data_IF_661687333528
#
_entry.id   IF_661687333528
#
_cell.length_a   1.000
_cell.length_b   1.000
_cell.length_c   1.000
_cell.angle_alpha   90.00
_cell.angle_beta   90.00
_cell.angle_gamma   90.00
#
_symmetry.space_group_name_H-M   'P 1'
#
loop_
_entity.id
_entity.type
_entity.pdbx_description
1 polymer ?
#
# COMPACT_ATOMS: atom_id res chain seq x y z
N UNK A 1 14.47 22.21 45.19
CA UNK A 1 13.86 22.75 46.43
C UNK A 1 12.98 22.96 46.12
N UNK A 2 11.58 22.50 46.49
CA UNK A 2 10.39 22.29 46.84
C UNK A 2 9.73 21.51 46.33
N UNK A 3 9.82 20.29 46.98
CA UNK A 3 8.40 19.04 47.01
C UNK A 3 7.10 19.84 47.60
N UNK A 4 6.11 19.25 47.05
CA UNK A 4 4.91 19.05 47.75
C UNK A 4 4.16 17.64 46.73
N UNK A 5 3.94 17.27 48.37
CA UNK A 5 3.10 15.93 48.79
C UNK A 5 2.04 16.17 48.55
N UNK A 6 1.04 15.22 48.05
CA UNK A 6 -0.42 15.37 48.78
C UNK A 6 -1.02 13.96 48.42
N UNK A 7 -1.45 14.17 49.75
CA UNK A 7 -2.21 12.51 50.82
C UNK A 7 -3.16 11.93 49.66
N UNK A 8 -3.51 10.51 50.25
CA UNK A 8 -4.79 9.91 49.82
C UNK A 8 -5.70 9.89 50.92
N UNK A 9 -6.59 10.22 50.26
CA UNK A 9 -7.79 9.73 51.28
C UNK A 9 -8.58 8.76 50.49
N UNK A 10 -9.04 7.34 51.52
CA UNK A 10 -9.53 6.45 51.69
C UNK A 10 -10.91 6.84 52.69
N UNK A 11 -12.07 6.81 51.11
CA UNK A 11 -13.64 6.33 52.31
C UNK A 11 -13.97 4.98 51.83
N UNK A 12 -14.24 4.66 53.43
CA UNK A 12 -15.05 3.18 53.55
C UNK A 12 -16.45 3.15 53.51
N UNK A 13 -17.29 2.72 53.08
CA UNK A 13 -18.71 2.48 53.55
C UNK A 13 -19.16 1.33 53.73
N UNK A 14 -19.96 0.80 54.90
CA UNK A 14 -20.43 0.19 55.23
C UNK A 14 -22.03 -0.02 55.42
N UNK A 15 -22.33 -1.28 54.71
CA UNK A 15 -23.76 -1.55 54.65
C UNK A 15 -24.32 -2.69 55.66
N UNK A 16 -24.98 -2.13 56.57
CA UNK A 16 -25.83 -3.32 57.76
C UNK A 16 -26.82 -3.75 57.19
N UNK A 17 -27.08 -4.62 57.28
CA UNK A 17 -28.21 -6.36 57.09
C UNK A 17 -29.50 -5.64 58.11
N UNK A 18 -30.71 -5.40 58.18
CA UNK A 18 -31.30 -6.00 58.92
C UNK A 18 -32.38 -6.42 58.76
N UNK A 19 -32.82 -8.09 59.00
CA UNK A 19 -33.63 -8.58 58.66
C UNK A 19 -35.06 -8.50 59.63
N UNK A 20 -36.24 -8.57 59.03
CA UNK A 20 -37.41 -8.93 59.58
C UNK A 20 -38.43 -9.98 59.08
N UNK A 21 -38.49 -11.09 60.16
CA UNK A 21 -39.53 -12.33 59.65
C UNK A 21 -40.81 -11.62 60.13
N UNK A 22 -42.15 -12.09 59.15
CA UNK A 22 -43.06 -13.62 59.61
C UNK A 22 -43.61 -13.31 58.64
N UNK A 23 -44.58 -14.67 58.06
CA UNK A 23 -45.24 -15.28 58.60
C UNK A 23 -46.90 -14.81 57.76
N UNK A 24 -47.38 -15.91 57.04
CA UNK A 24 -48.98 -16.71 56.56
C UNK A 24 -50.06 -16.10 56.16
N UNK A 25 -50.36 -17.39 54.93
CA UNK A 25 -51.24 -17.31 54.69
C UNK A 25 -51.86 -17.44 53.00
N UNK A 26 -52.29 -18.58 52.35
CA UNK A 26 -53.17 -18.88 51.85
C UNK A 26 -53.36 -18.37 50.29
N UNK A 27 -53.23 -19.68 49.69
CA UNK A 27 -54.36 -19.80 48.12
C UNK A 27 -55.07 -18.52 47.30
N UNK A 28 -54.53 -18.47 46.32
CA UNK A 28 -55.17 -18.67 44.85
C UNK A 28 -54.39 -19.06 43.93
N UNK A 29 -54.24 -20.29 43.55
CA UNK A 29 -54.40 -20.73 41.81
C UNK A 29 -54.11 -19.66 40.57
N UNK A 30 -53.60 -18.94 40.11
CA UNK A 30 -53.45 -18.67 38.88
C UNK A 30 -52.47 -19.02 37.93
N UNK A 31 -52.48 -19.75 36.86
CA UNK A 31 -51.80 -20.60 35.83
C UNK A 31 -51.20 -19.10 35.45
N UNK A 32 -49.85 -18.30 35.96
CA UNK A 32 -48.87 -17.78 34.80
C UNK A 32 -47.67 -18.72 34.33
N UNK A 33 -48.30 -18.83 32.64
CA UNK A 33 -47.33 -18.92 30.99
C UNK A 33 -46.29 -17.84 31.36
N UNK A 34 -45.26 -18.49 31.74
CA UNK A 34 -44.00 -17.74 31.57
C UNK A 34 -43.49 -17.80 30.20
N UNK A 35 -43.88 -16.67 29.36
CA UNK A 35 -43.26 -16.07 28.05
C UNK A 35 -41.80 -16.28 28.69
N UNK A 36 -41.01 -17.60 28.68
CA UNK A 36 -39.66 -17.52 28.13
C UNK A 36 -39.37 -16.38 26.45
N UNK A 37 -39.46 -15.27 27.08
CA UNK A 37 -38.65 -14.33 25.81
C UNK A 37 -37.16 -14.74 25.68
N UNK A 38 -36.99 -15.83 24.93
CA UNK A 38 -35.59 -15.99 24.22
C UNK A 38 -35.30 -14.55 23.50
N UNK A 39 -34.28 -14.50 24.45
CA UNK A 39 -33.55 -13.27 23.85
C UNK A 39 -32.43 -13.84 23.33
N UNK A 40 -32.98 -13.83 21.69
CA UNK A 40 -31.70 -14.46 20.41
C UNK A 40 -30.39 -13.34 20.55
N UNK A 41 -29.86 -13.25 21.37
CA UNK A 41 -28.49 -12.79 21.64
C UNK A 41 -28.01 -12.93 19.39
N UNK A 42 -28.86 -12.11 18.76
CA UNK A 42 -27.99 -11.58 17.50
C UNK A 42 -26.74 -11.66 17.20
N UNK A 43 -25.77 -12.62 16.88
CA UNK A 43 -24.39 -12.28 16.81
C UNK A 43 -24.02 -11.16 16.02
N UNK A 44 -23.36 -10.10 16.70
CA UNK A 44 -22.56 -8.94 15.90
C UNK A 44 -22.30 -9.72 14.74
N UNK A 45 -22.80 -9.29 13.59
CA UNK A 45 -21.94 -9.53 12.41
C UNK A 45 -20.98 -8.56 11.48
N UNK A 46 -20.97 -7.42 12.35
CA UNK A 46 -20.34 -6.25 12.09
C UNK A 46 -19.21 -5.98 12.52
N UNK A 47 -17.95 -5.63 12.56
CA UNK A 47 -16.71 -4.91 13.17
C UNK A 47 -16.62 -3.42 12.54
N UNK A 48 -15.75 -2.79 13.53
CA UNK A 48 -14.94 -1.56 12.92
C UNK A 48 -13.87 -1.37 12.08
N UNK A 49 -13.44 -1.15 11.45
CA UNK A 49 -12.43 -0.39 10.48
C UNK A 49 -11.99 0.80 10.21
N UNK A 50 -10.53 1.46 11.23
CA UNK A 50 -10.38 2.56 11.04
C UNK A 50 -9.81 2.90 9.98
N UNK A 51 -9.99 3.46 8.56
CA UNK A 51 -9.16 3.79 7.88
C UNK A 51 -7.82 5.21 7.60
N UNK A 52 -7.22 4.91 6.55
CA UNK A 52 -5.94 5.90 7.01
C UNK A 52 -6.56 7.40 7.56
N UNK A 53 -7.53 7.79 7.45
CA UNK A 53 -7.60 9.23 7.95
C UNK A 53 -8.21 9.39 9.41
N UNK A 54 -8.13 7.88 9.71
CA UNK A 54 -8.55 7.49 11.28
C UNK A 54 -10.33 7.78 11.24
N UNK A 55 -11.38 7.21 10.47
CA UNK A 55 -12.20 7.30 10.66
C UNK A 55 -13.02 5.71 10.68
N UNK A 56 -13.70 5.89 11.54
CA UNK A 56 -14.61 4.37 11.58
C UNK A 56 -15.43 4.35 10.74
N UNK A 57 -15.72 3.13 10.17
CA UNK A 57 -16.72 2.48 9.54
C UNK A 57 -16.80 1.03 9.72
N UNK A 58 -17.74 1.11 10.03
CA UNK A 58 -19.00 -0.74 10.22
C UNK A 58 -18.83 -1.33 9.05
N UNK A 59 -18.26 -2.79 9.09
CA UNK A 59 -18.58 -3.28 8.09
C UNK A 59 -18.37 -5.26 8.23
N UNK A 60 -18.95 -5.51 7.40
CA UNK A 60 -19.05 -6.99 8.02
C UNK A 60 -17.67 -7.48 8.24
N UNK A 61 -18.07 -8.66 9.65
CA UNK A 61 -16.74 -9.54 9.71
C UNK A 61 -15.73 -9.94 8.99
N UNK A 62 -16.35 -10.36 7.15
CA UNK A 62 -15.75 -10.82 6.57
C UNK A 62 -16.27 -10.15 5.48
N UNK A 63 -15.49 -9.44 4.69
CA UNK A 63 -15.76 -8.55 3.42
C UNK A 63 -15.79 -10.02 2.15
N UNK A 64 -16.83 -10.26 1.63
CA UNK A 64 -16.80 -11.44 0.49
C UNK A 64 -17.13 -10.73 -0.80
N UNK A 65 -17.94 -9.00 -0.87
CA UNK A 65 -17.75 -8.42 -2.24
C UNK A 65 -17.47 -6.75 -1.96
N UNK A 66 -15.81 -7.33 -2.46
CA UNK A 66 -14.71 -5.91 -2.21
C UNK A 66 -14.74 -5.18 -3.70
N UNK A 67 -15.53 -3.93 -3.53
CA UNK A 67 -14.84 -3.31 -4.56
C UNK A 67 -14.23 -2.16 -4.16
N UNK A 68 -12.75 -2.10 -5.21
CA UNK A 68 -11.73 -1.68 -4.96
C UNK A 68 -11.30 -0.65 -6.27
N UNK A 69 -11.42 0.72 -5.92
CA UNK A 69 -11.07 1.81 -7.42
C UNK A 69 -9.76 2.22 -7.43
N UNK A 70 -9.11 1.35 -6.62
CA UNK A 70 -7.64 2.50 -6.61
C UNK A 70 -6.61 0.88 -6.68
N UNK A 71 -6.23 1.34 -8.01
CA UNK A 71 -5.19 0.32 -8.83
C UNK A 71 -4.14 -0.66 -7.88
N UNK A 72 -3.66 0.40 -7.74
CA UNK A 72 -2.78 0.29 -5.92
C UNK A 72 -3.18 -0.94 -5.17
N UNK A 73 -3.93 -0.43 -4.69
CA UNK A 73 -4.67 -1.19 -3.44
C UNK A 73 -5.25 -2.72 -4.15
N UNK A 74 -5.75 -2.95 -5.45
CA UNK A 74 -6.17 -3.87 -6.44
C UNK A 74 -5.43 -5.24 -5.79
N UNK A 75 -3.52 -4.39 -5.91
CA UNK A 75 -2.17 -5.41 -5.71
C UNK A 75 -2.14 -6.16 -4.53
N UNK A 76 -2.88 -5.09 -3.00
CA UNK A 76 -2.62 -5.72 -1.72
C UNK A 76 -4.08 -6.03 -1.46
N UNK A 77 -5.00 -6.12 -2.48
CA UNK A 77 -6.39 -7.55 -2.04
C UNK A 77 -6.18 -8.86 -2.45
N UNK A 78 -4.86 -8.88 -3.90
CA UNK A 78 -4.69 -10.14 -4.44
C UNK A 78 -3.45 -10.41 -3.42
N UNK A 79 -2.35 -9.42 -3.09
CA UNK A 79 -1.27 -10.35 -1.87
C UNK A 79 -1.80 -10.50 -1.14
N UNK A 80 -3.17 -10.44 -0.14
CA UNK A 80 -3.60 -10.99 0.53
C UNK A 80 -4.60 -11.84 0.71
N UNK A 81 -4.36 -12.40 -0.77
CA UNK A 81 -5.01 -13.41 -0.03
C UNK A 81 -6.85 -13.11 -1.02
N UNK A 82 -7.70 -12.06 -1.17
CA UNK A 82 -8.29 -11.36 -1.28
C UNK A 82 -9.27 -11.58 -2.72
N UNK A 83 -8.85 -12.10 -3.60
CA UNK A 83 -8.92 -12.22 -5.04
C UNK A 83 -10.09 -11.97 -5.63
N UNK A 84 -10.65 -13.66 -4.75
CA UNK A 84 -11.86 -13.89 -4.97
C UNK A 84 -12.84 -12.92 -4.65
N UNK A 85 -12.56 -11.91 -3.65
CA UNK A 85 -13.40 -10.86 -2.74
C UNK A 85 -13.78 -9.82 -3.89
N UNK A 86 -12.80 -9.47 -5.12
CA UNK A 86 -12.78 -8.26 -5.77
C UNK A 86 -14.61 -8.50 -6.51
N UNK A 87 -15.31 -7.46 -6.77
CA UNK A 87 -16.58 -7.38 -7.48
C UNK A 87 -16.27 -6.01 -8.38
N UNK A 88 -15.34 -5.36 -8.38
CA UNK A 88 -14.56 -3.79 -8.56
C UNK A 88 -13.53 -3.88 -9.26
N UNK A 89 -13.30 -3.48 -9.97
CA UNK A 89 -11.67 -2.45 -10.07
C UNK A 89 -11.57 -1.23 -11.01
N UNK A 90 -9.97 -0.81 -11.65
CA UNK A 90 -10.24 -0.25 -12.27
C UNK A 90 -9.76 -0.18 -13.37
N UNK A 91 -10.09 0.57 -14.92
CA UNK A 91 -9.44 1.07 -16.10
C UNK A 91 -7.90 0.34 -16.16
N UNK A 92 -7.01 1.12 -15.14
CA UNK A 92 -5.80 0.92 -14.95
C UNK A 92 -5.32 -0.72 -14.79
N UNK A 93 -5.96 -1.09 -13.30
CA UNK A 93 -5.77 -2.35 -13.62
C UNK A 93 -5.72 -3.45 -14.21
N UNK A 94 -6.77 -3.33 -15.11
CA UNK A 94 -6.78 -4.02 -16.37
C UNK A 94 -5.65 -4.03 -17.72
N UNK A 95 -4.82 -2.89 -17.53
CA UNK A 95 -4.41 -2.28 -18.37
C UNK A 95 -2.27 -2.86 -18.04
N UNK A 96 -2.45 -3.53 -16.67
CA UNK A 96 -1.24 -4.15 -16.03
C UNK A 96 -0.99 -5.50 -16.47
N UNK A 97 0.21 -5.33 -17.17
CA UNK A 97 0.52 -6.76 -17.98
C UNK A 97 0.24 -8.29 -16.80
N UNK A 98 1.14 -7.52 -16.19
CA UNK A 98 1.70 -8.56 -14.97
C UNK A 98 0.30 -8.84 -14.33
N UNK A 99 0.01 -8.39 -13.72
CA UNK A 99 -1.05 -8.16 -12.67
C UNK A 99 -2.17 -9.12 -13.84
N UNK A 100 -2.83 -8.71 -15.21
CA UNK A 100 -3.70 -9.35 -15.94
C UNK A 100 -3.57 -10.85 -16.25
N UNK A 101 -1.89 -11.76 -16.15
CA UNK A 101 -1.36 -12.48 -16.28
C UNK A 101 -1.63 -13.15 -14.69
N UNK A 102 -0.88 -12.69 -13.58
CA UNK A 102 -1.49 -13.09 -12.71
C UNK A 102 -2.88 -13.61 -11.89
N UNK A 103 -3.77 -12.26 -12.13
CA UNK A 103 -4.72 -12.61 -12.41
C UNK A 103 -5.86 -11.98 -13.30
N UNK A 104 -6.36 -12.81 -13.78
CA UNK A 104 -6.80 -12.41 -15.35
C UNK A 104 -8.14 -12.21 -15.25
N UNK A 105 -8.41 -12.52 -13.96
CA UNK A 105 -10.14 -12.49 -13.61
C UNK A 105 -10.36 -10.41 -13.71
N UNK A 106 -9.45 -9.94 -13.24
CA UNK A 106 -9.67 -8.82 -13.37
C UNK A 106 -10.49 -8.01 -14.18
N UNK A 107 -9.70 -8.50 -15.47
CA UNK A 107 -9.96 -8.23 -17.09
C UNK A 107 -11.63 -8.05 -17.03
N UNK A 108 -12.34 -8.97 -16.23
CA UNK A 108 -13.72 -8.84 -16.35
C UNK A 108 -14.89 -8.20 -15.44
N UNK A 109 -13.96 -7.67 -14.47
CA UNK A 109 -14.46 -6.88 -13.61
C UNK A 109 -14.88 -5.24 -13.84
N UNK A 110 -16.17 -4.79 -13.46
CA UNK A 110 -16.55 -3.93 -13.58
C UNK A 110 -15.64 -2.37 -12.99
N UNK A 111 -16.03 -1.52 -13.93
CA UNK A 111 -14.61 -0.52 -13.53
C UNK A 111 -16.02 0.93 -13.45
N UNK A 112 -16.48 0.93 -11.86
CA UNK A 112 -17.35 2.05 -11.32
C UNK A 112 -16.78 3.52 -10.90
N UNK A 113 -15.37 3.74 -11.61
CA UNK A 113 -14.94 4.96 -10.94
C UNK A 113 -13.79 5.27 -12.17
N UNK A 114 -13.84 6.59 -12.75
CA UNK A 114 -12.94 7.34 -13.57
C UNK A 114 -11.92 8.37 -12.92
N UNK A 115 -10.64 8.77 -12.21
CA UNK A 115 -10.41 9.42 -11.52
C UNK A 115 -10.72 9.99 -10.10
N UNK A 116 -11.39 10.95 -9.82
CA UNK A 116 -11.90 11.07 -8.41
C UNK A 116 -13.63 10.97 -9.03
N UNK A 117 -14.33 10.54 -10.13
CA UNK A 117 -15.42 10.46 -10.15
C UNK A 117 -15.70 8.75 -9.61
N UNK A 118 -16.55 9.17 -9.00
CA UNK A 118 -17.67 7.21 -8.80
C UNK A 118 -18.83 7.46 -9.62
N UNK A 119 -19.03 6.45 -10.40
CA UNK A 119 -20.54 6.06 -10.61
C UNK A 119 -21.13 5.08 -10.13
N UNK A 120 -22.38 5.87 -8.59
CA UNK A 120 -22.93 5.41 -7.53
C UNK A 120 -23.90 4.51 -8.03
N UNK A 121 -24.47 4.60 -9.30
CA UNK A 121 -25.54 3.52 -9.71
C UNK A 121 -24.83 2.36 -10.34
N UNK A 122 -23.68 2.39 -11.02
CA UNK A 122 -23.26 1.48 -11.14
C UNK A 122 -22.51 0.39 -10.22
N UNK A 123 -21.95 1.55 -8.80
CA UNK A 123 -21.59 0.82 -8.15
C UNK A 123 -23.03 -0.10 -7.00
N UNK A 124 -23.78 0.62 -6.78
CA UNK A 124 -25.53 -0.14 -6.53
C UNK A 124 -25.63 -1.24 -7.47
N UNK A 125 -25.73 -1.57 -8.47
CA UNK A 125 -25.77 -2.51 -9.04
C UNK A 125 -24.91 -4.30 -9.24
N UNK A 126 -23.59 -3.53 -9.21
CA UNK A 126 -22.50 -4.06 -8.35
C UNK A 126 -23.02 -4.82 -7.22
N UNK A 127 -23.27 -4.15 -6.03
CA UNK A 127 -24.22 -3.87 -4.88
C UNK A 127 -22.98 -5.09 -4.07
N UNK A 128 -21.59 -4.31 -3.89
CA UNK A 128 -20.72 -4.39 -2.77
C UNK A 128 -20.72 -4.16 -1.46
N UNK A 129 -20.26 -5.23 -0.30
CA UNK A 129 -20.54 -5.19 1.05
C UNK A 129 -19.49 -3.59 1.70
N UNK A 130 -18.30 -3.00 0.77
CA UNK A 130 -17.61 -2.54 0.70
C UNK A 130 -16.75 -2.05 0.11
N UNK A 131 -16.69 -0.56 -0.53
CA UNK A 131 -15.98 0.34 -1.35
C UNK A 131 -13.99 0.63 -0.33
N UNK A 132 -13.09 0.16 -1.21
CA UNK A 132 -11.87 0.56 -0.82
C UNK A 132 -11.52 1.66 -1.96
N UNK A 133 -10.77 3.05 -1.34
CA UNK A 133 -10.40 3.59 -2.94
C UNK A 133 -9.52 5.12 -1.76
N UNK A 134 -8.84 5.42 -2.65
CA UNK A 134 -7.87 6.89 -2.32
C UNK A 134 -8.36 7.69 -2.25
N UNK A 135 -9.31 7.84 -3.13
CA UNK A 135 -10.46 9.23 -3.32
C UNK A 135 -11.29 9.64 -2.41
N UNK A 136 -11.18 10.60 -1.29
CA UNK A 136 -11.99 10.83 -0.52
C UNK A 136 -13.54 11.46 -1.05
N UNK A 137 -13.53 11.71 -2.72
CA UNK A 137 -14.71 12.24 -2.91
C UNK A 137 -15.69 11.02 -3.36
N UNK A 138 -14.60 9.50 -3.99
CA UNK A 138 -15.42 8.84 -3.85
C UNK A 138 -15.92 7.75 -2.58
N UNK A 139 -15.01 8.01 -1.31
CA UNK A 139 -15.85 7.58 -0.13
C UNK A 139 -16.93 8.33 0.14
N UNK A 140 -17.16 10.02 -0.09
CA UNK A 140 -18.00 10.72 1.08
C UNK A 140 -19.36 9.77 -0.25
N UNK A 141 -19.46 10.06 -1.13
CA UNK A 141 -19.94 9.71 -2.18
C UNK A 141 -20.55 8.57 -2.37
N UNK A 142 -19.90 7.13 -1.81
CA UNK A 142 -20.31 5.48 -1.53
C UNK A 142 -20.86 5.64 -0.14
N UNK A 143 -20.43 6.47 0.71
CA UNK A 143 -21.32 6.49 2.17
C UNK A 143 -22.67 7.46 1.72
N UNK A 144 -22.52 8.93 0.82
CA UNK A 144 -23.94 8.94 1.05
C UNK A 144 -24.97 8.06 0.38
N UNK A 145 -24.63 6.47 0.44
CA UNK A 145 -25.51 5.72 -0.58
C UNK A 145 -25.89 4.74 0.51
N UNK A 146 -25.26 4.82 1.41
CA UNK A 146 -25.17 3.87 2.23
C UNK A 146 -24.03 2.62 2.30
N UNK A 147 -23.30 2.94 1.35
CA UNK A 147 -22.18 1.47 0.74
C UNK A 147 -21.39 1.94 1.78
N UNK A 148 -20.42 0.98 2.70
CA UNK A 148 -19.45 1.12 3.33
C UNK A 148 -18.76 1.77 2.96
N UNK A 149 -17.54 2.32 3.03
CA UNK A 149 -16.25 3.05 2.07
C UNK A 149 -14.87 3.47 2.91
N UNK A 150 -13.76 2.44 3.05
CA UNK A 150 -12.92 3.59 3.91
C UNK A 150 -11.52 3.70 2.62
N UNK A 151 -10.85 4.68 3.00
CA UNK A 151 -9.68 5.19 2.15
C UNK A 151 -8.37 4.76 2.48
N UNK A 152 -7.70 4.37 2.40
CA UNK A 152 -6.75 3.43 1.92
C UNK A 152 -5.99 4.31 0.42
N UNK A 153 -4.42 4.50 1.08
CA UNK A 153 -4.07 5.83 0.49
C UNK A 153 -2.23 5.77 1.36
N UNK A 154 -0.62 6.14 0.70
CA UNK A 154 0.04 6.05 1.67
C UNK A 154 0.66 7.19 0.60
N UNK A 155 1.70 7.94 0.96
CA UNK A 155 2.75 8.87 0.64
C UNK A 155 4.41 8.61 1.18
N UNK A 156 4.50 7.94 1.82
CA UNK A 156 5.54 7.12 2.75
C UNK A 156 5.41 5.89 3.00
N UNK A 157 7.11 5.28 3.42
CA UNK A 157 6.49 3.28 4.01
C UNK A 157 5.81 3.32 5.20
N UNK A 158 5.59 4.14 6.08
CA UNK A 158 5.02 3.83 6.96
C UNK A 158 2.91 3.83 6.92
N UNK A 159 2.94 4.73 6.08
CA UNK A 159 1.60 4.71 5.65
C UNK A 159 1.40 3.41 4.57
N UNK A 160 2.22 3.09 3.50
CA UNK A 160 1.98 1.95 3.35
C UNK A 160 1.53 0.57 3.59
N UNK A 161 2.57 0.67 4.66
CA UNK A 161 2.42 -0.52 5.57
C UNK A 161 1.17 -0.56 6.54
N UNK A 162 0.57 0.64 6.54
CA UNK A 162 -0.70 0.53 7.04
C UNK A 162 -1.55 0.36 6.56
N UNK A 163 -1.71 1.30 5.23
CA UNK A 163 -2.61 0.81 4.03
C UNK A 163 -3.06 -0.39 3.52
N UNK A 164 -1.44 -1.77 4.16
CA UNK A 164 -1.59 -2.88 3.96
C UNK A 164 -2.80 -4.00 4.76
N UNK A 165 -2.27 -3.39 5.95
CA UNK A 165 -3.10 -3.44 7.20
C UNK A 165 -4.56 -3.47 7.40
N UNK A 166 -4.74 -1.99 7.02
CA UNK A 166 -6.33 -1.30 6.53
C UNK A 166 -7.04 -2.50 5.44
N UNK A 167 -6.28 -2.67 4.38
CA UNK A 167 -6.90 -3.79 3.42
C UNK A 167 -7.27 -5.04 4.06
N UNK A 168 -5.98 -5.53 5.19
CA UNK A 168 -6.49 -7.21 5.63
C UNK A 168 -7.71 -6.99 6.26
N UNK A 169 -7.40 -6.11 6.94
CA UNK A 169 -8.66 -6.17 8.03
C UNK A 169 -9.99 -5.57 7.60
N UNK A 170 -10.04 -5.00 5.90
CA UNK A 170 -11.23 -4.87 5.77
C UNK A 170 -11.60 -6.16 4.86
N UNK A 171 -10.46 -7.07 4.45
CA UNK A 171 -11.08 -8.38 4.42
C UNK A 171 -11.78 -9.40 5.36
N UNK A 172 -10.68 -9.08 6.77
CA UNK A 172 -11.32 -9.60 8.02
C UNK A 172 -11.06 -11.17 7.56
N UNK A 173 -10.36 -11.43 7.21
CA UNK A 173 -9.88 -12.81 7.21
C UNK A 173 -8.42 -12.99 7.98
N UNK A 174 -8.15 -14.61 8.57
CA UNK A 174 -6.76 -14.59 9.39
C UNK A 174 -5.87 -14.92 8.66
N UNK A 175 -5.92 -15.38 7.10
CA UNK A 175 -4.65 -15.37 6.24
C UNK A 175 -4.71 -13.78 5.76
N UNK A 176 -5.61 -13.08 5.51
CA UNK A 176 -5.40 -11.49 4.79
C UNK A 176 -4.39 -11.10 6.26
N UNK A 177 -4.57 -11.56 7.31
CA UNK A 177 -4.09 -10.53 8.75
C UNK A 177 -2.74 -11.05 8.73
N UNK A 178 -2.35 -12.76 8.51
CA UNK A 178 -1.33 -13.07 8.00
C UNK A 178 -0.01 -12.52 7.23
N UNK A 179 -0.89 -12.78 5.95
CA UNK A 179 -0.11 -12.21 4.92
C UNK A 179 0.34 -11.02 5.20
N UNK A 180 -0.26 -9.86 5.57
CA UNK A 180 0.37 -8.32 6.30
C UNK A 180 1.23 -8.68 7.02
N UNK A 181 1.35 -9.44 7.83
CA UNK A 181 2.19 -8.91 8.61
C UNK A 181 3.37 -9.57 8.38
N UNK A 182 3.04 -10.64 7.71
CA UNK A 182 4.64 -11.42 6.78
C UNK A 182 5.06 -10.60 5.89
N UNK A 183 4.52 -9.48 5.03
CA UNK A 183 4.44 -7.95 4.02
C UNK A 183 5.26 -7.41 4.56
N UNK A 184 4.81 -6.66 6.06
CA UNK A 184 5.19 -5.54 6.88
C UNK A 184 6.79 -5.70 7.42
N UNK A 185 6.66 -7.37 7.73
CA UNK A 185 8.05 -7.94 8.46
C UNK A 185 9.04 -8.15 7.51
N UNK A 186 8.34 -8.25 5.88
CA UNK A 186 9.94 -8.21 4.95
C UNK A 186 9.80 -7.13 4.53
N UNK A 187 9.52 -6.08 4.67
CA UNK A 187 9.68 -4.50 4.27
C UNK A 187 10.55 -3.84 5.32
N UNK A 188 10.38 -4.30 6.81
CA UNK A 188 11.23 -3.99 7.73
C UNK A 188 12.69 -4.46 7.56
N UNK A 189 12.93 -5.71 7.52
CA UNK A 189 13.95 -6.31 7.25
C UNK A 189 14.52 -6.16 5.74
N UNK A 190 14.07 -5.77 5.00
CA UNK A 190 14.56 -4.81 3.88
C UNK A 190 15.53 -3.64 4.16
N UNK A 191 14.26 -2.42 5.09
CA UNK A 191 15.06 -1.50 5.14
C UNK A 191 16.21 -1.17 6.49
N UNK A 192 16.03 -2.35 7.46
CA UNK A 192 17.00 -2.17 8.32
C UNK A 192 18.15 -3.31 7.70
N UNK A 193 18.21 -3.98 6.80
CA UNK A 193 19.26 -4.65 5.82
C UNK A 193 19.86 -3.58 5.57
N UNK A 194 19.38 -2.25 4.44
CA UNK A 194 19.77 -1.47 3.98
C UNK A 194 20.40 -0.29 4.98
N UNK A 195 20.05 -0.01 5.75
CA UNK A 195 20.54 0.93 6.95
C UNK A 195 21.35 0.72 6.72
N UNK A 196 21.38 -1.04 7.52
CA UNK A 196 22.80 -1.39 8.33
C UNK A 196 23.86 -1.55 7.37
N UNK A 197 24.08 -1.63 5.80
CA UNK A 197 25.05 -1.73 4.87
C UNK A 197 25.23 -0.76 4.64
N UNK A 198 24.57 0.46 4.59
CA UNK A 198 24.65 1.64 4.13
C UNK A 198 24.73 3.01 5.45
N UNK A 199 24.49 2.34 6.74
CA UNK A 199 24.53 3.77 7.87
C UNK A 199 26.23 4.34 8.17
N UNK A 200 25.83 5.41 8.10
CA UNK A 200 27.11 6.31 8.18
C UNK A 200 27.79 7.04 6.91
N UNK A 201 27.41 6.40 5.94
CA UNK A 201 27.66 7.18 4.57
C UNK A 201 27.97 8.89 4.21
N UNK A 202 29.08 9.40 3.93
CA UNK A 202 28.87 10.83 4.07
C UNK A 202 28.27 11.28 2.72
N UNK A 203 27.87 12.57 3.15
CA UNK A 203 26.81 13.38 2.34
C UNK A 203 27.54 13.05 0.72
N UNK A 204 28.57 13.30 0.00
CA UNK A 204 29.55 13.76 -0.79
C UNK A 204 29.68 12.42 -1.63
N UNK A 205 29.57 11.31 -0.72
CA UNK A 205 29.62 9.82 -1.18
C UNK A 205 28.11 9.07 -1.67
N UNK A 206 26.85 9.72 -1.49
CA UNK A 206 25.84 9.35 -1.79
C UNK A 206 25.74 9.61 -3.30
N UNK A 207 25.09 8.84 -4.57
CA UNK A 207 25.02 9.22 -5.52
C UNK A 207 24.14 9.84 -5.79
N UNK A 208 24.07 10.91 -6.78
CA UNK A 208 22.88 11.41 -7.10
C UNK A 208 22.06 11.09 -8.52
N UNK A 209 20.79 11.13 -7.80
CA UNK A 209 19.79 10.31 -8.62
C UNK A 209 18.60 11.48 -9.31
N UNK A 210 18.09 11.05 -10.25
CA UNK A 210 16.87 11.67 -11.16
C UNK A 210 16.22 10.69 -11.31
N UNK A 211 14.74 10.60 -10.67
CA UNK A 211 13.71 9.70 -11.31
C UNK A 211 12.90 10.53 -11.81
N UNK A 212 12.58 9.97 -13.10
CA UNK A 212 11.56 10.82 -14.38
C UNK A 212 10.20 9.93 -13.93
N UNK A 213 9.31 10.24 -13.75
CA UNK A 213 8.29 9.76 -13.62
C UNK A 213 7.80 8.55 -14.56
N UNK A 214 7.24 9.06 -16.06
CA UNK A 214 7.41 8.11 -16.74
C UNK A 214 8.17 8.48 -18.30
N UNK A 215 8.10 7.62 -18.91
CA UNK A 215 8.90 7.40 -20.71
C UNK A 215 8.19 8.29 -21.75
N UNK A 216 6.94 8.60 -22.01
CA UNK A 216 5.98 9.38 -22.73
C UNK A 216 6.46 10.63 -21.91
N UNK A 217 6.99 11.56 -21.05
CA UNK A 217 7.10 13.24 -20.94
C UNK A 217 8.00 13.20 -19.74
N UNK A 218 9.33 13.06 -20.36
CA UNK A 218 10.67 13.18 -19.54
C UNK A 218 11.13 14.52 -19.07
N UNK A 219 10.06 15.58 -19.16
CA UNK A 219 10.15 16.82 -18.14
C UNK A 219 9.27 16.46 -16.64
N UNK A 220 8.93 15.43 -16.44
CA UNK A 220 8.29 15.42 -15.02
C UNK A 220 9.25 14.23 -14.35
N UNK A 221 9.62 15.05 -13.15
CA UNK A 221 10.39 14.46 -12.62
C UNK A 221 10.29 14.21 -10.80
N UNK A 222 10.34 13.27 -9.98
CA UNK A 222 9.63 12.97 -8.43
C UNK A 222 10.77 13.55 -7.52
N UNK A 223 10.30 14.61 -6.69
CA UNK A 223 10.76 15.52 -5.71
C UNK A 223 10.87 14.75 -4.96
N UNK A 224 11.52 15.16 -3.50
CA UNK A 224 12.11 14.80 -2.45
C UNK A 224 10.60 14.45 -1.36
N UNK A 225 9.68 15.03 -1.43
CA UNK A 225 8.27 14.70 -1.30
C UNK A 225 7.48 14.24 -1.40
N UNK A 226 8.22 12.93 -1.93
CA UNK A 226 7.09 11.50 -2.83
C UNK A 226 7.84 10.22 -2.31
N UNK A 227 7.02 9.37 -2.47
CA UNK A 227 7.79 7.86 -1.86
C UNK A 227 8.85 7.58 -2.58
N UNK A 228 9.16 8.07 -3.99
CA UNK A 228 10.36 7.58 -4.59
C UNK A 228 11.44 8.55 -3.78
N UNK A 229 11.00 9.53 -3.50
CA UNK A 229 12.08 11.00 -2.61
C UNK A 229 12.50 9.90 -1.71
N UNK A 230 11.41 8.93 -0.72
CA UNK A 230 11.71 8.09 0.21
C UNK A 230 12.62 7.02 0.34
N UNK A 231 12.37 6.13 -0.64
CA UNK A 231 13.37 4.94 -1.24
C UNK A 231 14.41 5.34 -1.72
N UNK A 232 15.23 6.60 -2.90
CA UNK A 232 15.98 7.23 -2.99
C UNK A 232 17.06 7.57 -1.51
N UNK A 233 16.22 7.84 -0.65
CA UNK A 233 17.07 8.53 0.56
C UNK A 233 17.29 7.39 1.17
N UNK A 234 16.31 6.18 1.86
CA UNK A 234 16.97 4.84 2.53
C UNK A 234 17.71 4.36 2.05
N UNK A 235 17.77 4.15 0.37
CA UNK A 235 18.80 3.28 0.03
C UNK A 235 20.30 4.09 -0.68
N UNK A 236 20.43 5.07 0.36
CA UNK A 236 22.07 5.78 0.59
C UNK A 236 22.32 6.44 -0.66
N UNK A 237 21.16 7.30 -1.39
CA UNK A 237 21.28 8.22 -2.51
C UNK A 237 20.97 9.23 -2.34
N UNK A 238 20.63 10.51 -3.23
CA UNK A 238 20.24 11.47 -2.72
C UNK A 238 19.51 12.14 -4.25
N UNK A 239 18.64 12.51 -4.10
CA UNK A 239 17.50 13.12 -4.91
C UNK A 239 18.07 14.42 -5.82
N UNK A 240 18.53 14.73 -6.96
CA UNK A 240 18.78 15.86 -7.36
C UNK A 240 17.88 17.26 -6.81
N UNK A 241 16.50 16.61 -7.10
CA UNK A 241 15.56 17.63 -6.69
C UNK A 241 15.35 18.31 -5.85
N UNK A 242 16.08 19.70 -5.53
CA UNK A 242 15.81 20.00 -3.96
C UNK A 242 15.00 20.85 -3.17
N UNK A 243 13.92 21.25 -4.20
CA UNK A 243 12.95 21.66 -3.69
C UNK A 243 11.73 20.50 -3.60
N UNK A 244 11.46 20.76 -2.10
CA UNK A 244 10.21 19.72 -1.76
C UNK A 244 9.01 19.87 -2.12
N UNK A 245 8.85 18.95 -2.91
CA UNK A 245 7.86 18.96 -3.60
C UNK A 245 7.54 17.29 -4.42
N UNK A 246 6.10 16.79 -4.52
CA UNK A 246 6.31 15.35 -4.83
C UNK A 246 6.60 14.96 -6.01
N UNK A 247 6.16 16.15 -7.31
CA UNK A 247 6.77 16.49 -8.81
C UNK A 247 6.98 17.46 -9.14
N UNK A 248 8.25 17.81 -10.20
CA UNK A 248 8.28 18.93 -10.50
C UNK A 248 8.34 19.01 -12.21
N UNK A 249 8.72 19.89 -12.58
CA UNK A 249 9.26 20.00 -14.16
C UNK A 249 10.32 20.13 -14.28
N UNK A 250 11.69 19.66 -15.33
CA UNK A 250 12.67 19.82 -15.20
C UNK A 250 12.95 19.56 -16.93
N UNK A 251 13.84 20.88 -17.35
CA UNK A 251 14.60 20.97 -18.35
C UNK A 251 15.56 20.22 -18.72
N UNK A 252 16.44 19.47 -19.99
CA UNK A 252 17.52 19.10 -20.10
C UNK A 252 19.04 19.96 -19.69
N UNK A 253 18.54 21.55 -19.39
CA UNK A 253 19.65 22.24 -18.64
C UNK A 253 19.46 21.96 -16.88
N UNK A 254 18.33 21.85 -16.63
CA UNK A 254 18.50 21.28 -15.26
C UNK A 254 18.64 19.94 -14.88
N UNK A 255 18.94 19.37 -15.63
CA UNK A 255 19.28 17.71 -15.74
C UNK A 255 20.91 18.10 -16.18
N UNK A 256 21.66 18.95 -16.55
CA UNK A 256 22.44 19.14 -17.26
C UNK A 256 23.27 19.94 -15.37
N UNK A 257 22.76 20.63 -15.19
CA UNK A 257 23.28 21.70 -14.11
C UNK A 257 23.14 20.52 -12.76
N UNK A 258 21.86 19.61 -12.64
CA UNK A 258 22.22 19.09 -11.28
C UNK A 258 23.14 17.36 -11.54
N UNK A 259 23.39 17.24 -12.96
CA UNK A 259 24.72 16.29 -13.05
C UNK A 259 24.78 15.11 -12.34
N UNK A 260 23.69 14.41 -12.54
CA UNK A 260 22.83 13.24 -11.84
C UNK A 260 23.98 12.26 -12.32
N UNK A 261 24.15 11.32 -11.36
CA UNK A 261 25.06 9.75 -11.54
C UNK A 261 24.30 8.55 -11.87
N UNK A 262 22.59 8.89 -11.50
CA UNK A 262 21.64 8.07 -12.10
C UNK A 262 20.63 8.67 -12.85
N UNK A 263 20.20 7.97 -13.91
CA UNK A 263 18.57 8.85 -13.77
C UNK A 263 18.04 7.14 -14.51
N UNK A 264 16.48 7.54 -13.43
CA UNK A 264 15.82 6.40 -13.35
C UNK A 264 14.37 6.61 -14.02
N UNK A 265 13.88 5.87 -15.00
CA UNK A 265 12.68 5.87 -15.73
C UNK A 265 11.47 5.22 -15.68
N UNK A 266 10.39 5.88 -14.70
CA UNK A 266 9.22 4.56 -14.11
C UNK A 266 8.44 4.85 -15.61
N UNK A 267 7.50 3.96 -15.37
CA UNK A 267 6.03 3.94 -15.98
C UNK A 267 6.28 2.92 -17.15
N UNK A 268 5.21 2.44 -17.60
CA UNK A 268 5.04 1.59 -18.55
C UNK A 268 6.18 1.20 -19.83
N UNK A 269 5.94 2.64 -20.08
CA UNK A 269 7.01 3.40 -21.64
C UNK A 269 8.27 3.75 -21.12
N UNK A 270 8.90 3.17 -19.58
CA UNK A 270 9.99 3.66 -19.63
C UNK A 270 11.11 3.46 -20.66
N UNK A 271 11.18 2.34 -21.28
CA UNK A 271 12.12 2.26 -22.53
C UNK A 271 11.89 3.89 -23.45
N UNK A 272 10.81 4.25 -23.58
CA UNK A 272 11.19 5.45 -24.60
C UNK A 272 11.45 6.32 -24.14
N UNK A 273 11.02 6.73 -22.86
CA UNK A 273 12.07 7.84 -21.89
C UNK A 273 13.62 7.81 -22.12
N UNK A 274 14.13 6.13 -21.15
CA UNK A 274 15.62 6.02 -21.49
C UNK A 274 16.40 6.45 -22.90
N UNK A 275 15.51 5.68 -24.03
CA UNK A 275 15.88 6.20 -25.49
C UNK A 275 15.80 8.05 -25.71
N UNK A 276 14.88 8.60 -25.46
CA UNK A 276 14.50 10.09 -25.79
C UNK A 276 16.03 11.04 -24.61
N UNK A 277 16.75 10.53 -23.61
CA UNK A 277 17.13 11.34 -22.84
C UNK A 277 18.66 10.39 -23.06
N UNK A 278 19.00 9.68 -23.65
CA UNK A 278 20.13 9.03 -24.03
C UNK A 278 20.77 9.82 -25.77
N UNK A 279 19.80 9.75 -26.46
CA UNK A 279 20.29 10.64 -27.89
C UNK A 279 19.97 11.74 -27.57
N UNK A 280 19.60 12.27 -26.55
CA UNK A 280 19.28 13.95 -26.43
C UNK A 280 21.01 14.61 -26.37
N UNK A 281 21.26 15.54 -27.74
CA UNK A 281 22.80 15.55 -27.69
C UNK A 281 22.81 16.96 -26.38
N UNK A 282 22.28 17.65 -25.91
CA UNK A 282 22.00 18.00 -24.50
C UNK A 282 22.64 17.88 -23.66
N UNK A 283 22.23 16.55 -23.05
CA UNK A 283 22.06 15.43 -22.06
C UNK A 283 23.67 15.01 -22.17
N UNK A 284 24.35 14.27 -23.49
CA UNK A 284 25.25 13.96 -23.75
C UNK A 284 26.89 14.14 -22.46
N UNK A 285 26.92 14.70 -21.77
CA UNK A 285 27.63 15.10 -21.33
C UNK A 285 27.57 14.90 -19.52
N UNK A 286 26.17 14.52 -19.51
CA UNK A 286 25.95 13.99 -18.30
C UNK A 286 26.51 12.84 -17.82
N UNK A 287 26.95 12.81 -16.21
CA UNK A 287 27.35 11.68 -15.81
C UNK A 287 26.65 10.03 -16.31
N UNK A 288 25.11 10.52 -15.92
CA UNK A 288 24.61 9.51 -15.94
C UNK A 288 24.87 8.43 -17.14
N UNK A 289 24.27 9.72 -18.75
CA UNK A 289 24.45 9.51 -19.69
C UNK A 289 25.75 8.74 -20.33
N UNK A 290 26.81 9.13 -19.54
CA UNK A 290 28.28 8.48 -20.11
C UNK A 290 28.17 7.36 -19.56
N UNK A 291 28.14 6.95 -18.53
CA UNK A 291 28.28 5.52 -17.93
C UNK A 291 27.40 4.72 -18.04
N UNK A 292 26.37 4.84 -18.88
CA UNK A 292 24.98 4.09 -19.07
C UNK A 292 24.13 3.91 -17.92
N UNK A 293 23.99 4.71 -17.04
CA UNK A 293 23.45 4.42 -15.59
C UNK A 293 22.02 5.52 -16.61
N UNK A 294 21.44 5.40 -16.87
CA UNK A 294 20.02 5.70 -17.47
C UNK A 294 19.52 4.62 -18.03
N UNK A 295 18.60 4.12 -16.52
CA UNK A 295 17.97 3.22 -16.62
C UNK A 295 16.57 2.98 -16.42
N UNK A 296 15.45 1.83 -16.81
CA UNK A 296 13.89 1.52 -16.52
C UNK A 296 13.93 1.00 -14.98
N UNK A 297 13.30 1.58 -14.20
CA UNK A 297 12.68 1.46 -13.21
C UNK A 297 11.86 -0.15 -13.01
N UNK A 298 12.23 -1.05 -12.41
CA UNK A 298 11.93 -2.25 -12.37
C UNK A 298 9.99 -2.32 -12.77
N UNK A 299 9.81 -3.71 -13.00
CA UNK A 299 7.72 -3.34 -13.17
C UNK A 299 7.14 -4.55 -12.86
N UNK A 300 6.50 -4.76 -12.11
CA UNK A 300 5.94 -6.09 -11.83
C UNK A 300 4.16 -6.29 -12.46
N UNK A 301 3.72 -6.02 -10.92
CA UNK A 301 1.94 -6.16 -10.69
C UNK A 301 1.57 -4.47 -10.88
N UNK A 302 2.57 -3.89 -10.58
CA UNK A 302 2.56 -1.92 -10.67
C UNK A 302 4.56 -1.63 -11.59
N UNK A 303 4.16 0.08 -10.84
CA UNK A 303 5.46 0.45 -11.55
C UNK A 303 6.05 -0.06 -9.70
N UNK A 304 7.17 -0.51 -9.71
CA UNK A 304 8.06 -0.52 -8.49
C UNK A 304 8.42 0.62 -7.71
N UNK A 305 8.83 1.77 -8.27
CA UNK A 305 9.11 2.69 -7.69
C UNK A 305 7.82 3.65 -7.41
N UNK A 306 6.65 3.88 -7.69
CA UNK A 306 5.51 4.75 -7.28
C UNK A 306 4.26 3.88 -7.24
N UNK A 307 4.23 3.73 -6.02
CA UNK A 307 2.81 3.10 -5.62
C UNK A 307 2.89 1.62 -5.74
N UNK A 308 2.94 0.47 -5.45
CA UNK A 308 3.28 -0.59 -5.06
C UNK A 308 3.20 -1.63 -4.63
N UNK A 309 2.60 -2.54 -4.54
CA UNK A 309 3.00 -3.96 -3.40
C UNK A 309 4.73 -4.25 -3.60
N UNK A 310 5.00 -4.38 -4.86
CA UNK A 310 6.52 -4.58 -5.12
C UNK A 310 7.71 -3.54 -4.25
N UNK A 311 7.20 -2.14 -3.25
CA UNK A 311 8.29 -1.17 -3.25
C UNK A 311 9.27 -1.41 -1.98
N UNK A 312 8.64 -2.72 -1.48
CA UNK A 312 9.94 -3.77 -0.20
C UNK A 312 11.01 -4.26 -0.86
N UNK A 313 10.56 -4.35 -2.64
CA UNK A 313 11.78 -5.10 -3.41
C UNK A 313 12.52 -3.96 -4.06
N UNK A 314 11.72 -2.35 -4.53
CA UNK A 314 12.38 -1.75 -4.75
C UNK A 314 13.57 -1.52 -3.86
N UNK A 315 13.62 -1.28 -2.71
CA UNK A 315 14.54 -1.07 -1.71
C UNK A 315 15.57 -1.69 -1.94
N UNK A 316 15.90 -2.98 -2.34
CA UNK A 316 16.75 -3.79 -2.46
C UNK A 316 17.90 -3.67 -3.87
N UNK A 317 16.67 -3.47 -4.76
CA UNK A 317 17.08 -3.04 -6.38
C UNK A 317 17.57 -2.23 -6.16
N UNK A 318 17.35 -0.88 -6.20
CA UNK A 318 18.00 0.42 -5.83
C UNK A 318 18.98 0.58 -5.02
N UNK A 319 19.35 -0.36 -3.66
CA UNK A 319 20.21 -0.21 -3.02
C UNK A 319 21.28 -1.32 -3.56
N UNK A 320 21.17 -1.83 -4.71
CA UNK A 320 22.21 -2.55 -5.45
C UNK A 320 22.46 -1.92 -6.36
N UNK A 321 21.77 -1.28 -7.19
CA UNK A 321 22.00 -0.55 -7.99
C UNK A 321 22.89 1.16 -7.89
N UNK A 322 22.50 1.05 -6.54
CA UNK A 322 23.61 2.29 -6.50
C UNK A 322 25.12 1.82 -5.91
N UNK A 323 24.89 0.76 -5.04
CA UNK A 323 25.82 0.24 -4.24
C UNK A 323 26.17 -1.39 -4.05
N UNK A 324 26.23 -1.57 -5.19
CA UNK A 324 26.45 -2.85 -5.70
C UNK A 324 27.76 -4.04 -5.35
N UNK A 325 29.04 -3.00 -4.71
CA UNK A 325 30.14 -3.80 -4.29
C UNK A 325 29.09 -4.22 -2.70
N UNK A 326 28.21 -3.49 -2.07
CA UNK A 326 27.53 -3.77 -0.56
C UNK A 326 26.56 -4.55 -0.54
N UNK A 327 26.01 -5.19 -1.41
CA UNK A 327 24.68 -5.94 -1.98
C UNK A 327 25.30 -7.09 -2.83
N UNK A 328 26.33 -7.74 -2.93
CA UNK A 328 26.79 -8.70 -3.87
C UNK A 328 26.18 -9.93 -3.82
N UNK A 329 25.77 -10.11 -2.67
CA UNK A 329 25.15 -11.55 -2.06
C UNK A 329 23.65 -11.34 -1.91
N UNK A 330 22.72 -10.38 -2.66
CA UNK A 330 21.68 -10.16 -2.79
C UNK A 330 21.13 -10.69 -4.22
N UNK A 331 20.62 -11.91 -4.20
CA UNK A 331 20.35 -12.46 -5.15
C UNK A 331 18.70 -11.60 -6.07
N UNK A 332 18.74 -10.52 -6.97
CA UNK A 332 17.28 -10.05 -6.84
C UNK A 332 16.26 -10.81 -7.66
N UNK A 333 16.62 -11.94 -8.82
CA UNK A 333 16.04 -13.07 -9.42
C UNK A 333 15.12 -13.59 -8.09
N UNK A 334 16.25 -14.52 -7.61
CA UNK A 334 15.57 -15.05 -6.06
C UNK A 334 14.36 -14.18 -5.42
N UNK A 335 14.83 -13.27 -4.64
CA UNK A 335 13.88 -12.05 -3.82
C UNK A 335 12.66 -12.47 -4.68
N UNK A 336 12.64 -12.03 -6.11
CA UNK A 336 11.24 -11.37 -6.90
C UNK A 336 10.82 -12.72 -6.58
N UNK A 337 11.37 -13.98 -7.03
CA UNK A 337 10.67 -14.91 -7.20
C UNK A 337 9.83 -15.43 -6.10
N UNK A 338 10.62 -15.42 -4.43
CA UNK A 338 10.10 -15.71 -3.60
C UNK A 338 9.18 -14.24 -3.29
N UNK A 339 8.83 -13.77 -3.60
CA UNK A 339 8.04 -12.65 -3.35
C UNK A 339 6.94 -12.80 -4.07
N UNK A 340 6.78 -13.26 -5.48
CA UNK A 340 5.21 -13.25 -5.55
C UNK A 340 5.06 -14.91 -5.41
N UNK A 341 6.07 -15.77 -5.42
CA UNK A 341 5.30 -17.05 -4.49
C UNK A 341 4.76 -16.94 -3.09
N UNK A 342 5.45 -15.85 -2.50
CA UNK A 342 4.82 -16.06 -1.23
C UNK A 342 3.47 -14.80 -1.29
N UNK A 343 3.27 -13.94 -1.56
CA UNK A 343 2.64 -13.14 -1.93
C UNK A 343 1.26 -13.32 -2.79
N UNK A 344 1.79 -13.66 -3.73
CA UNK A 344 0.16 -13.68 -4.89
C UNK A 344 0.33 -15.49 -5.25
N UNK A 345 1.06 -16.13 -4.58
CA UNK A 345 0.75 -17.37 -4.88
C UNK A 345 0.83 -18.12 -6.18
N UNK A 346 2.40 -16.97 -7.08
CA UNK A 346 2.47 -17.04 -8.22
C UNK A 346 3.97 -17.21 -8.84
N UNK A 347 4.15 -18.83 -9.11
CA UNK A 347 5.35 -19.31 -8.99
C UNK A 347 6.15 -18.67 -10.80
N UNK A 348 7.13 -17.50 -10.39
CA UNK A 348 7.89 -16.34 -11.13
C UNK A 348 8.64 -17.64 -12.29
N UNK A 349 8.81 -18.05 -13.57
CA UNK A 349 9.90 -18.58 -13.67
C UNK A 349 11.51 -17.55 -13.95
N UNK A 350 12.74 -17.95 -14.00
CA UNK A 350 13.73 -17.19 -13.67
C UNK A 350 13.77 -16.25 -14.83
N UNK A 351 13.52 -15.94 -16.05
CA UNK A 351 12.78 -15.14 -17.16
C UNK A 351 11.76 -13.82 -16.73
N UNK A 352 10.79 -14.66 -16.17
CA UNK A 352 9.72 -13.64 -16.04
C UNK A 352 10.28 -12.90 -15.08
N UNK A 353 11.02 -13.21 -13.58
CA UNK A 353 12.00 -12.34 -12.61
C UNK A 353 12.88 -11.52 -13.57
N UNK A 354 13.34 -11.95 -14.24
CA UNK A 354 14.24 -11.05 -15.18
C UNK A 354 13.71 -9.91 -15.59
N UNK A 355 12.89 -10.14 -16.43
CA UNK A 355 12.02 -9.08 -17.09
C UNK A 355 11.30 -8.00 -16.41
N UNK A 356 10.85 -8.69 -14.92
CA UNK A 356 10.23 -7.59 -14.04
C UNK A 356 11.34 -7.04 -13.33
N UNK A 357 12.44 -7.04 -13.68
CA UNK A 357 13.58 -6.22 -13.19
C UNK A 357 14.33 -5.72 -13.79
N UNK A 358 14.13 -5.81 -15.32
CA UNK A 358 14.30 -4.94 -16.73
C UNK A 358 13.40 -3.80 -17.02
N UNK A 359 12.34 -3.90 -16.49
CA UNK A 359 11.21 -3.13 -16.83
C UNK A 359 10.17 -3.50 -18.23
N UNK A 360 10.14 -4.85 -18.06
CA UNK A 360 9.60 -5.48 -19.23
C UNK A 360 8.04 -6.54 -18.89
N UNK A 361 7.30 -5.95 -19.64
CA UNK A 361 6.17 -6.84 -19.53
C UNK A 361 6.37 -8.30 -19.83
N UNK A 362 5.04 -9.38 -19.81
CA UNK A 362 5.15 -10.75 -19.53
C UNK A 362 5.23 -11.05 -21.37
N UNK A 363 6.50 -12.31 -21.05
CA UNK A 363 6.44 -12.61 -22.61
C UNK A 363 5.05 -13.06 -23.23
N UNK A 364 4.70 -12.67 -24.74
CA UNK A 364 3.67 -12.89 -25.54
C UNK A 364 3.06 -14.27 -25.60
#
# INVERSE_FOLDING_TARGET
MRHHAVAATLLTATLLVTGCTAENSAENSAENTAEQTTQTTQEDTTRLLTDIDGTDVRVPKQVTRLADTWDVNNQFVLMLGGGDTLVATTEEAKRLPWLTKIYPHVTELPTPASGTRLNVEELKEINPEMLLTSSKEQVEAARAQGIPAARVDFDDFEQLMKSVRITANALGTEEADQKATEYVTYMERNLKMVADRLGGMPGEKKPKVLHIVGGEDVTQADGPDSLVGEWIAATGARNVIEEVVDVTTVTPQDIVDAAPDFIIVGGMEAQLGVDKLVNDPALANVPAVKQGNVVKNPVGTSNWGRYSAEEALQLLWAAKLFHPEKFEDVDLVAETQQFYSTFYGYELSTEDAQRILDGEGPAA
#
